data_IF_493714914242
#
_entry.id   IF_493714914242
#
_cell.length_a   1.000
_cell.length_b   1.000
_cell.length_c   1.000
_cell.angle_alpha   90.00
_cell.angle_beta   90.00
_cell.angle_gamma   90.00
#
_symmetry.space_group_name_H-M   'P 1'
#
loop_
_entity.id
_entity.type
_entity.pdbx_description
1 polymer ?
#
# COMPACT_ATOMS: atom_id res chain seq x y z
N UNK A 1 14.22 -8.08 4.63
CA UNK A 1 12.61 -7.57 4.81
C UNK A 1 13.03 -5.91 3.56
N UNK A 2 13.52 -5.11 3.74
CA UNK A 2 13.62 -3.68 3.01
C UNK A 2 13.64 -4.24 1.09
N UNK A 3 14.55 -5.66 0.92
CA UNK A 3 14.93 -6.04 -0.59
C UNK A 3 13.63 -6.63 -1.02
N UNK A 4 12.78 -6.75 0.21
CA UNK A 4 11.62 -7.59 -0.48
C UNK A 4 10.21 -7.17 -1.18
N UNK A 5 10.19 -5.49 -0.21
CA UNK A 5 9.33 -5.13 -1.38
C UNK A 5 9.83 -3.93 -2.27
N UNK A 6 11.17 -3.98 -2.67
CA UNK A 6 11.70 -3.84 -3.99
C UNK A 6 11.63 -5.03 -4.98
N UNK A 7 11.79 -6.44 -4.55
CA UNK A 7 11.30 -7.63 -5.34
C UNK A 7 10.42 -7.71 -5.25
N UNK A 8 9.26 -7.72 -4.87
CA UNK A 8 7.62 -7.79 -5.56
C UNK A 8 7.85 -6.90 -6.13
N UNK A 9 8.30 -4.95 -6.34
CA UNK A 9 7.72 -4.13 -7.21
C UNK A 9 8.40 -4.75 -8.53
N UNK A 10 9.71 -5.01 -8.54
CA UNK A 10 10.26 -5.56 -9.37
C UNK A 10 9.84 -6.67 -10.68
N UNK A 11 9.03 -7.94 -9.28
CA UNK A 11 8.63 -8.59 -10.31
C UNK A 11 7.10 -8.60 -10.51
N UNK A 12 6.56 -7.64 -10.61
CA UNK A 12 5.22 -6.72 -10.88
C UNK A 12 5.64 -6.11 -12.26
N UNK A 13 6.83 -5.67 -11.98
CA UNK A 13 7.58 -4.44 -13.42
C UNK A 13 7.80 -5.95 -14.24
N UNK A 14 8.31 -6.89 -14.21
CA UNK A 14 8.60 -8.10 -15.48
C UNK A 14 7.76 -8.82 -15.88
N UNK A 15 6.75 -8.21 -15.34
CA UNK A 15 4.98 -9.53 -15.26
C UNK A 15 4.86 -11.10 -14.63
N UNK A 16 6.02 -11.32 -14.24
CA UNK A 16 6.07 -12.29 -13.32
C UNK A 16 5.44 -12.13 -11.52
N UNK A 17 4.39 -12.07 -12.13
CA UNK A 17 3.11 -11.51 -11.15
C UNK A 17 2.97 -12.82 -10.22
N UNK A 18 3.01 -14.20 -10.47
CA UNK A 18 3.07 -15.75 -9.66
C UNK A 18 4.10 -15.61 -8.77
N UNK A 19 5.39 -15.47 -9.41
CA UNK A 19 6.52 -15.48 -8.49
C UNK A 19 7.01 -13.94 -7.19
N UNK A 20 6.02 -13.22 -8.04
CA UNK A 20 6.17 -11.93 -6.70
C UNK A 20 5.22 -11.72 -5.56
N UNK A 21 3.70 -13.06 -5.62
CA UNK A 21 3.05 -12.92 -4.76
C UNK A 21 3.68 -14.31 -3.99
N UNK A 22 4.42 -15.26 -4.33
CA UNK A 22 5.19 -15.86 -2.76
C UNK A 22 5.91 -15.43 -2.03
N UNK A 23 6.95 -14.69 -2.60
CA UNK A 23 7.85 -13.92 -1.90
C UNK A 23 7.38 -13.10 -0.49
N UNK A 24 6.59 -12.67 -0.67
CA UNK A 24 5.70 -11.45 0.50
C UNK A 24 5.15 -12.88 1.78
N UNK A 25 4.62 -13.25 1.67
CA UNK A 25 4.69 -14.65 2.47
C UNK A 25 5.32 -15.16 3.13
N UNK A 26 6.72 -15.75 2.45
CA UNK A 26 7.79 -16.40 3.27
C UNK A 26 8.31 -14.69 3.91
N UNK A 27 8.91 -13.97 3.42
CA UNK A 27 9.14 -12.61 3.94
C UNK A 27 8.52 -12.10 5.26
N UNK A 28 7.47 -12.18 5.12
CA UNK A 28 6.62 -12.06 6.52
C UNK A 28 6.75 -12.76 7.14
N UNK A 29 6.67 -14.18 7.74
CA UNK A 29 6.71 -15.41 7.97
C UNK A 29 8.40 -15.55 8.59
N UNK A 30 9.27 -14.44 8.05
CA UNK A 30 10.44 -14.23 8.76
C UNK A 30 10.67 -13.20 8.86
N UNK A 31 10.05 -12.11 8.89
CA UNK A 31 10.03 -10.87 9.73
C UNK A 31 9.43 -11.17 11.05
N UNK A 32 8.14 -11.49 10.94
CA UNK A 32 7.68 -12.18 12.32
C UNK A 32 8.50 -13.04 13.26
N UNK A 33 9.08 -13.64 13.24
CA UNK A 33 10.02 -14.78 13.49
C UNK A 33 11.37 -14.14 13.80
N UNK A 34 11.85 -12.32 13.34
CA UNK A 34 13.13 -12.19 13.47
C UNK A 34 13.09 -10.89 14.22
N UNK A 35 11.47 -10.57 14.85
CA UNK A 35 10.99 -8.97 15.27
C UNK A 35 11.55 -7.93 14.35
N UNK A 36 11.84 -8.18 12.69
CA UNK A 36 11.94 -6.82 12.35
C UNK A 36 10.59 -6.31 11.43
N UNK A 37 9.90 -6.19 12.42
CA UNK A 37 8.22 -5.73 11.88
C UNK A 37 8.16 -4.15 11.30
N UNK A 38 9.17 -3.64 10.92
CA UNK A 38 9.04 -2.26 10.56
C UNK A 38 8.99 -1.97 9.29
N UNK A 39 8.80 -3.44 8.07
CA UNK A 39 8.72 -3.37 6.90
C UNK A 39 7.33 -3.83 6.67
N UNK A 40 6.45 -4.38 7.32
CA UNK A 40 5.43 -5.33 7.48
C UNK A 40 4.33 -4.34 6.76
N UNK A 41 4.23 -3.07 7.12
CA UNK A 41 2.71 -2.52 6.44
C UNK A 41 3.03 -2.50 4.77
N UNK A 42 4.52 -1.83 4.44
CA UNK A 42 4.72 -1.80 2.93
C UNK A 42 4.82 -3.42 1.92
N UNK A 43 4.35 -4.74 2.78
CA UNK A 43 4.62 -5.95 2.19
C UNK A 43 3.20 -6.17 2.03
N UNK A 44 2.21 -5.82 2.93
CA UNK A 44 0.95 -5.93 2.69
C UNK A 44 0.62 -5.22 1.66
N UNK A 45 0.99 -3.32 1.47
CA UNK A 45 0.93 -2.86 0.21
C UNK A 45 1.00 -3.59 -1.04
N UNK A 46 2.68 -3.65 -1.00
CA UNK A 46 3.15 -4.70 -2.31
C UNK A 46 2.51 -6.12 -2.92
N UNK A 47 1.79 -6.40 -1.40
CA UNK A 47 0.96 -7.51 -2.25
C UNK A 47 -0.28 -7.32 -2.59
N UNK A 48 -0.89 -6.23 -1.86
CA UNK A 48 -2.30 -6.10 -2.74
C UNK A 48 -2.00 -5.25 -3.90
N UNK A 49 -1.01 -4.46 -4.27
CA UNK A 49 -0.77 -3.62 -5.63
C UNK A 49 -0.29 -4.96 -6.41
N UNK A 50 0.14 -6.19 -6.44
CA UNK A 50 0.46 -7.56 -7.29
C UNK A 50 -0.79 -8.46 -7.42
N UNK A 51 -1.81 -8.61 -6.69
CA UNK A 51 -3.16 -8.94 -6.51
C UNK A 51 -4.13 -8.08 -7.80
N UNK A 52 -3.70 -6.78 -7.55
CA UNK A 52 -4.56 -5.82 -8.52
C UNK A 52 -4.17 -5.91 -10.11
N UNK A 53 -2.81 -6.12 -9.72
CA UNK A 53 -1.80 -6.31 -11.39
C UNK A 53 -2.68 -7.88 -11.53
N UNK A 54 -2.65 -8.59 -11.01
CA UNK A 54 -3.16 -10.15 -11.71
C UNK A 54 -4.38 -10.31 -11.78
N UNK A 55 -4.98 -9.03 -11.48
CA UNK A 55 -6.98 -9.54 -12.06
C UNK A 55 -7.42 -9.93 -10.83
N UNK A 56 -6.74 -10.28 -9.79
CA UNK A 56 -7.43 -11.04 -8.46
C UNK A 56 -8.83 -10.11 -8.16
N UNK A 57 -9.39 -10.83 -7.15
CA UNK A 57 -11.08 -10.16 -7.04
C UNK A 57 -10.34 -8.82 -6.19
N UNK A 58 -11.41 -7.90 -6.25
CA UNK A 58 -11.16 -6.80 -5.59
C UNK A 58 -11.06 -6.49 -4.05
N UNK A 59 -11.95 -7.43 -3.35
CA UNK A 59 -11.91 -7.97 -2.02
C UNK A 59 -10.54 -7.90 -1.29
N UNK A 60 -10.01 -9.40 -2.18
CA UNK A 60 -8.54 -9.51 -2.06
C UNK A 60 -7.52 -8.78 -2.17
N UNK A 61 -7.92 -7.51 -2.94
CA UNK A 61 -6.84 -6.64 -2.60
C UNK A 61 -6.91 -5.72 -1.58
N UNK A 62 -8.23 -5.01 -1.36
CA UNK A 62 -8.54 -4.44 -1.07
C UNK A 62 -8.17 -4.60 0.58
N UNK A 63 -8.31 -5.80 1.13
CA UNK A 63 -7.87 -6.72 2.26
C UNK A 63 -6.61 -6.68 2.29
N UNK A 64 -5.69 -6.63 1.45
CA UNK A 64 -3.89 -6.38 1.93
C UNK A 64 -3.87 -5.28 1.98
N UNK A 65 -4.34 -4.08 1.43
CA UNK A 65 -4.24 -2.19 2.13
C UNK A 65 -5.07 -2.22 3.17
N UNK A 66 -5.80 -2.54 3.36
CA UNK A 66 -6.74 -2.30 4.95
C UNK A 66 -5.20 -3.16 5.96
N UNK A 67 -4.90 -3.91 5.77
CA UNK A 67 -3.89 -4.26 6.32
C UNK A 67 -2.97 -3.89 7.05
N UNK A 68 -1.86 -3.40 5.41
CA UNK A 68 -0.83 -2.19 5.63
C UNK A 68 -1.43 -0.92 6.24
N UNK A 69 -2.35 -0.32 5.82
CA UNK A 69 -2.96 0.47 6.68
C UNK A 69 -3.24 0.36 8.24
N UNK A 70 -3.73 -0.57 8.58
CA UNK A 70 -3.58 -0.71 10.14
C UNK A 70 -2.44 -1.45 10.81
N UNK A 71 -1.37 -1.87 10.29
CA UNK A 71 -0.44 -2.32 11.02
C UNK A 71 0.43 -1.17 10.66
N UNK A 72 0.26 -0.33 9.80
CA UNK A 72 0.84 1.01 9.75
C UNK A 72 0.60 1.97 11.04
N UNK A 73 -0.29 1.91 11.60
CA UNK A 73 -0.97 2.95 12.19
C UNK A 73 -0.44 2.17 14.00
N UNK A 74 -0.35 0.60 13.81
CA UNK A 74 0.27 0.36 14.94
C UNK A 74 1.45 0.30 15.24
N UNK A 75 2.21 0.27 14.69
CA UNK A 75 3.97 0.45 14.36
C UNK A 75 3.89 2.86 14.40
N UNK A 76 2.55 3.11 14.58
CA UNK A 76 3.02 4.60 14.21
C UNK A 76 4.17 5.42 12.90
N UNK A 77 3.36 4.27 11.80
CA UNK A 77 4.19 4.50 10.55
C UNK A 77 4.06 5.11 9.48
N UNK A 78 3.53 6.77 10.04
CA UNK A 78 3.30 7.92 8.54
C UNK A 78 3.49 7.92 7.40
N UNK A 79 4.36 7.22 7.02
CA UNK A 79 4.89 7.13 5.37
C UNK A 79 4.28 6.18 4.81
N UNK A 80 4.62 5.13 5.33
CA UNK A 80 3.58 3.81 4.77
C UNK A 80 1.97 3.51 5.16
N UNK A 81 1.31 3.65 5.91
CA UNK A 81 0.21 4.53 6.29
C UNK A 81 -0.19 5.27 4.50
N UNK A 82 0.59 6.20 4.83
CA UNK A 82 0.04 7.10 3.41
C UNK A 82 0.29 6.35 1.62
N UNK A 83 0.66 5.53 1.79
CA UNK A 83 1.53 4.84 0.79
C UNK A 83 0.19 3.89 0.64
N UNK A 84 -0.03 3.22 1.61
CA UNK A 84 -1.09 2.02 1.91
C UNK A 84 -2.74 3.02 1.79
N UNK A 85 -2.65 3.97 2.07
CA UNK A 85 -3.92 4.98 2.04
C UNK A 85 -4.09 5.02 0.18
N UNK A 86 -3.08 5.79 -0.15
CA UNK A 86 -3.04 6.03 -1.19
C UNK A 86 -3.75 4.91 -2.50
N UNK A 87 -2.61 3.63 -2.02
CA UNK A 87 -3.14 2.34 -3.22
C UNK A 87 -4.63 2.52 -2.87
N UNK A 88 -4.90 2.28 -1.97
CA UNK A 88 -6.61 1.78 -1.65
C UNK A 88 -7.31 3.14 -1.80
N UNK A 89 -7.05 4.34 -2.11
CA UNK A 89 -7.71 5.07 -2.96
C UNK A 89 -8.34 5.07 -4.55
N UNK A 90 -7.02 4.49 -4.95
CA UNK A 90 -7.01 4.40 -6.12
C UNK A 90 -7.60 3.02 -6.87
N UNK A 91 -7.83 2.15 -5.75
CA UNK A 91 -8.95 1.19 -5.56
C UNK A 91 -10.25 1.54 -5.81
N UNK A 92 -10.57 2.48 -4.99
CA UNK A 92 -12.14 2.81 -4.68
C UNK A 92 -12.52 3.86 -5.76
N UNK A 93 -11.17 4.34 -6.47
CA UNK A 93 -11.40 5.64 -7.73
C UNK A 93 -11.83 4.40 -9.04
N UNK A 94 -11.40 3.25 -9.16
CA UNK A 94 -11.01 2.34 -10.01
C UNK A 94 -12.93 1.35 -10.04
N UNK A 95 -13.08 1.09 -8.94
CA UNK A 95 -14.83 0.86 -8.01
C UNK A 95 -15.49 1.93 -8.86
N UNK A 96 -15.66 3.45 -8.47
CA UNK A 96 -16.61 4.63 -8.41
C UNK A 96 -17.09 4.71 -7.18
N UNK A 97 -16.18 4.39 -6.14
CA UNK A 97 -16.26 4.86 -5.24
C UNK A 97 -15.98 5.94 -4.88
N UNK A 98 -16.18 7.30 -5.40
CA UNK A 98 -14.88 8.16 -5.02
C UNK A 98 -15.24 9.21 -3.73
N UNK A 99 -16.14 8.93 -2.87
CA UNK A 99 -16.34 9.15 -1.64
C UNK A 99 -15.59 8.88 -0.24
N UNK A 100 -15.48 7.08 -1.12
CA UNK A 100 -14.85 6.30 0.36
C UNK A 100 -12.79 6.45 0.02
N UNK A 101 -12.52 6.64 -1.15
CA UNK A 101 -11.63 7.12 -1.80
C UNK A 101 -10.75 8.44 -1.23
N UNK A 102 -11.77 9.45 -1.09
CA UNK A 102 -11.59 11.04 -0.65
C UNK A 102 -11.26 10.70 1.33
N UNK A 103 -12.52 10.06 1.67
CA UNK A 103 -12.38 9.76 2.87
C UNK A 103 -11.37 9.45 3.50
N UNK A 104 -10.72 8.34 3.18
CA UNK A 104 -9.17 7.87 3.81
C UNK A 104 -7.90 8.42 3.26
N UNK A 105 -7.97 9.09 2.05
CA UNK A 105 -6.83 9.77 1.75
C UNK A 105 -6.37 11.09 2.23
N UNK A 106 -8.09 11.76 2.44
CA UNK A 106 -7.59 13.38 3.04
C UNK A 106 -7.34 13.20 4.56
N UNK A 107 -7.98 11.86 5.44
CA UNK A 107 -7.48 11.66 6.71
C UNK A 107 -5.81 11.33 7.05
N UNK A 108 -5.54 10.48 5.81
CA UNK A 108 -4.49 10.17 6.13
C UNK A 108 -3.53 11.46 5.40
N UNK A 109 -3.73 12.92 4.91
CA UNK A 109 -3.01 13.49 4.25
C UNK A 109 -3.12 14.64 4.97
N UNK A 110 -4.10 14.70 6.33
CA UNK A 110 -4.21 16.00 6.81
C UNK A 110 -2.88 15.44 8.07
N UNK A 111 -2.47 14.49 8.33
CA UNK A 111 -1.32 14.60 9.16
C UNK A 111 0.24 14.67 8.59
N UNK A 112 0.32 14.92 7.65
CA UNK A 112 1.44 15.85 6.97
C UNK A 112 1.41 17.45 7.38
N UNK A 113 1.86 17.94 8.02
CA UNK A 113 1.91 19.18 8.23
C UNK A 113 3.09 19.82 7.23
N UNK A 114 4.15 19.26 6.92
CA UNK A 114 5.37 19.09 6.42
C UNK A 114 5.74 18.18 5.47
N UNK A 115 7.12 18.49 4.67
CA UNK A 115 7.24 17.27 3.95
C UNK A 115 6.33 17.21 2.03
N UNK A 116 5.89 18.47 1.62
CA UNK A 116 5.09 18.68 0.75
C UNK A 116 6.10 18.35 -0.81
N UNK A 117 7.08 18.47 -0.25
CA UNK A 117 8.08 17.89 -1.31
C UNK A 117 8.66 16.18 -1.77
N UNK A 118 8.01 15.58 -1.05
CA UNK A 118 7.57 14.21 -0.77
C UNK A 118 7.16 13.40 -1.79
N UNK A 119 7.54 13.18 -2.83
CA UNK A 119 6.68 12.53 -3.94
C UNK A 119 5.91 11.59 -3.83
N UNK A 120 5.66 10.71 -2.42
CA UNK A 120 4.79 10.11 -2.50
C UNK A 120 3.02 11.25 -1.59
N UNK A 121 3.55 12.31 -1.19
CA UNK A 121 2.45 13.33 -0.32
C UNK A 121 1.99 14.07 -1.78
N UNK A 122 3.10 14.13 -2.82
CA UNK A 122 2.28 14.83 -4.07
C UNK A 122 1.75 13.72 -4.67
N UNK A 123 1.83 12.59 -4.74
CA UNK A 123 1.09 11.81 -5.38
C UNK A 123 -0.35 11.79 -4.85
N UNK A 124 -0.22 11.70 -3.16
CA UNK A 124 -1.49 11.12 -2.72
C UNK A 124 -2.29 12.70 -3.08
N UNK A 125 -1.93 13.96 -2.71
CA UNK A 125 -2.34 14.96 -2.93
C UNK A 125 -3.10 15.47 -4.23
N UNK A 126 -2.39 15.01 -5.43
CA UNK A 126 -3.30 15.29 -6.82
C UNK A 126 -4.02 13.72 -7.11
N UNK A 127 -3.86 12.82 -6.32
CA UNK A 127 -5.24 11.94 -6.69
C UNK A 127 -6.54 12.32 -5.33
N UNK A 128 -6.27 13.48 -4.65
CA UNK A 128 -7.33 13.55 -3.67
C UNK A 128 -7.67 15.02 -4.34
N UNK A 129 -7.43 15.89 -5.25
CA UNK A 129 -7.48 16.60 -5.67
C UNK A 129 -8.55 16.01 -7.22
N UNK A 130 -7.95 15.13 -7.40
CA UNK A 130 -8.55 14.49 -8.90
C UNK A 130 -10.20 13.45 -8.52
N UNK A 131 -10.09 13.53 -7.10
CA UNK A 131 -11.53 12.48 -7.00
C UNK A 131 -12.60 13.98 -6.20
N UNK A 132 -12.72 14.60 -6.51
CA UNK A 132 -13.33 16.12 -6.13
C UNK A 132 -14.32 16.15 -7.28
#
# INVERSE_FOLDING_TARGET
PYYLGLLAEAYGKVGRIEDGLRLPEDALARAHRQQQLAYEPDVHRVQGELLRRSGAAAQEVETCFQRAIKTAQEQEARLPELRAATSLARLYQQQGTHRAAQQILAATVAWFSEGHDMADLRAARSLLDNLR
#
